data_IF_603314406247
#
_entry.id   IF_603314406247
#
_cell.length_a   1.000
_cell.length_b   1.000
_cell.length_c   1.000
_cell.angle_alpha   90.00
_cell.angle_beta   90.00
_cell.angle_gamma   90.00
#
_symmetry.space_group_name_H-M   'P 1'
#
loop_
_entity.id
_entity.type
_entity.pdbx_description
1 polymer ?
#
# COMPACT_ATOMS: atom_id res chain seq x y z
N UNK A 1 15.50 -6.60 -4.17
CA UNK A 1 14.31 -6.25 -4.39
C UNK A 1 13.46 -7.04 -3.02
N UNK A 2 12.87 -8.78 -3.19
CA UNK A 2 12.97 -9.18 -1.73
C UNK A 2 13.76 -9.76 -0.72
N UNK A 3 14.96 -9.07 -1.20
CA UNK A 3 16.01 -8.66 0.11
C UNK A 3 15.66 -7.35 0.90
N UNK A 4 15.57 -6.40 -0.04
CA UNK A 4 14.46 -5.25 0.60
C UNK A 4 14.04 -5.19 1.22
N UNK A 5 12.69 -6.17 0.91
CA UNK A 5 11.50 -6.50 1.53
C UNK A 5 11.96 -7.54 3.45
N UNK A 6 12.67 -8.37 2.91
CA UNK A 6 13.19 -8.95 4.16
C UNK A 6 13.99 -8.50 5.16
N UNK A 7 14.82 -7.75 4.99
CA UNK A 7 15.49 -6.45 5.39
C UNK A 7 14.61 -5.93 6.50
N UNK A 8 13.69 -4.92 6.01
CA UNK A 8 12.84 -4.16 6.15
C UNK A 8 11.77 -4.18 7.28
N UNK A 9 11.45 -5.53 6.84
CA UNK A 9 10.42 -6.13 8.12
C UNK A 9 10.82 -6.77 9.45
N UNK A 10 12.28 -7.08 8.86
CA UNK A 10 13.26 -7.20 10.19
C UNK A 10 13.43 -5.95 11.48
N UNK A 11 13.86 -4.91 10.58
CA UNK A 11 14.02 -3.86 10.46
C UNK A 11 12.96 -3.14 11.58
N UNK A 12 11.36 -3.67 10.57
CA UNK A 12 10.65 -3.10 11.69
C UNK A 12 9.75 -3.82 13.00
N UNK A 13 10.84 -5.18 13.27
CA UNK A 13 10.01 -5.66 13.86
C UNK A 13 8.70 -6.57 13.80
N UNK A 14 8.52 -6.64 12.46
CA UNK A 14 7.36 -7.47 11.94
C UNK A 14 7.81 -9.02 12.05
N UNK A 15 9.06 -9.40 11.60
CA UNK A 15 9.50 -10.82 11.71
C UNK A 15 10.91 -10.89 12.60
N UNK A 16 11.14 -11.96 12.66
CA UNK A 16 12.42 -11.96 12.96
C UNK A 16 13.55 -12.17 12.24
N UNK A 17 14.81 -12.27 12.61
CA UNK A 17 16.02 -12.55 11.40
C UNK A 17 16.17 -14.46 11.40
N UNK A 18 15.41 -14.78 11.96
CA UNK A 18 15.23 -16.46 11.65
C UNK A 18 14.32 -16.78 10.36
N UNK A 19 13.37 -15.75 10.50
CA UNK A 19 12.52 -15.58 9.15
C UNK A 19 13.31 -15.41 7.47
N UNK A 20 14.35 -15.13 7.35
CA UNK A 20 15.56 -15.15 6.29
C UNK A 20 16.28 -16.29 5.95
N UNK A 21 16.46 -16.31 4.74
CA UNK A 21 17.32 -17.46 4.15
C UNK A 21 18.54 -16.73 4.03
N UNK A 22 19.26 -17.17 3.62
CA UNK A 22 21.17 -16.97 3.58
C UNK A 22 21.04 -15.44 2.46
N UNK A 23 19.89 -14.80 2.11
CA UNK A 23 20.30 -13.99 1.02
C UNK A 23 19.63 -12.72 1.60
N UNK A 24 19.24 -13.22 2.22
CA UNK A 24 18.11 -12.50 3.38
C UNK A 24 17.04 -11.73 3.02
N UNK A 25 16.29 -12.70 2.20
CA UNK A 25 15.03 -12.91 1.59
C UNK A 25 13.82 -13.36 2.22
N UNK A 26 12.26 -13.06 2.87
CA UNK A 26 11.62 -14.19 3.68
C UNK A 26 11.95 -15.69 3.17
N UNK A 27 12.26 -16.52 4.14
CA UNK A 27 12.54 -17.84 3.82
C UNK A 27 10.99 -18.23 3.94
N UNK A 28 10.60 -19.10 2.71
CA UNK A 28 9.19 -19.84 2.34
C UNK A 28 9.02 -21.13 2.52
N UNK A 29 10.15 -21.83 3.23
CA UNK A 29 10.64 -23.10 3.08
C UNK A 29 9.35 -23.94 3.81
N UNK A 30 8.58 -23.22 4.88
CA UNK A 30 7.90 -23.67 5.56
C UNK A 30 6.20 -23.60 5.04
N UNK A 31 6.00 -24.81 4.31
CA UNK A 31 4.58 -24.66 3.05
C UNK A 31 3.42 -24.15 3.91
N UNK A 32 2.96 -24.12 5.56
CA UNK A 32 1.92 -24.04 5.95
C UNK A 32 1.70 -22.36 5.78
N UNK A 33 2.41 -21.46 5.33
CA UNK A 33 2.63 -20.14 5.89
C UNK A 33 3.20 -19.26 4.84
N UNK A 34 2.81 -18.43 4.23
CA UNK A 34 3.22 -18.29 2.96
C UNK A 34 3.57 -16.51 3.67
N UNK A 35 4.69 -16.00 4.07
CA UNK A 35 4.39 -14.95 4.48
C UNK A 35 4.95 -13.77 2.73
N UNK A 36 5.58 -14.40 2.03
CA UNK A 36 5.47 -13.59 0.41
C UNK A 36 5.10 -15.13 -0.04
N UNK A 37 4.00 -15.06 -0.61
CA UNK A 37 3.41 -15.51 -1.96
C UNK A 37 4.47 -15.20 -3.02
N UNK A 38 5.52 -15.39 -2.84
CA UNK A 38 6.68 -16.04 -4.10
C UNK A 38 5.73 -17.22 -4.17
N UNK A 39 4.12 -17.01 -4.66
CA UNK A 39 3.64 -17.95 -6.18
C UNK A 39 4.70 -17.79 -6.87
N UNK A 40 6.24 -18.86 -7.43
CA UNK A 40 6.55 -18.79 -8.19
C UNK A 40 6.06 -18.73 -9.55
N UNK A 41 6.40 -16.94 -9.60
CA UNK A 41 5.65 -17.31 -11.02
C UNK A 41 5.32 -18.01 -12.37
N UNK A 42 3.41 -18.49 -12.05
CA UNK A 42 3.21 -19.15 -12.77
C UNK A 42 2.95 -18.36 -13.90
N UNK A 43 3.41 -18.73 -15.34
CA UNK A 43 3.50 -17.90 -16.38
C UNK A 43 1.79 -16.62 -16.56
N UNK A 44 1.13 -17.12 -15.94
CA UNK A 44 -0.21 -16.63 -15.62
C UNK A 44 -0.99 -15.70 -14.54
N UNK A 45 0.29 -15.41 -13.72
CA UNK A 45 0.24 -14.61 -12.52
C UNK A 45 0.94 -12.97 -12.46
N UNK A 46 0.36 -11.83 -12.90
CA UNK A 46 0.99 -10.84 -13.23
C UNK A 46 1.77 -10.55 -11.73
N UNK A 47 3.12 -10.15 -11.86
CA UNK A 47 3.77 -9.68 -10.72
C UNK A 47 4.81 -8.24 -11.20
N UNK A 48 4.29 -7.30 -10.64
CA UNK A 48 5.13 -5.98 -10.67
C UNK A 48 5.96 -5.12 -9.95
N UNK A 49 7.23 -5.38 -9.86
CA UNK A 49 8.29 -4.52 -8.73
C UNK A 49 8.58 -3.36 -8.97
N UNK A 50 8.33 -2.23 -8.19
CA UNK A 50 8.83 -1.02 -7.83
C UNK A 50 10.22 -0.76 -7.26
N UNK A 51 11.28 -0.05 -7.78
CA UNK A 51 12.26 0.32 -7.04
C UNK A 51 12.55 2.19 -6.85
N UNK A 52 12.49 2.50 -6.20
CA UNK A 52 12.82 3.47 -5.79
C UNK A 52 13.79 4.03 -5.06
N UNK A 53 14.77 4.94 -5.42
CA UNK A 53 15.90 5.62 -4.57
C UNK A 53 15.77 7.19 -4.38
N UNK A 54 16.55 7.54 -3.61
CA UNK A 54 16.37 9.07 -3.45
C UNK A 54 17.40 9.62 -4.34
N UNK A 55 17.07 10.58 -5.04
CA UNK A 55 17.14 11.71 -6.05
C UNK A 55 18.88 12.20 -5.45
N UNK A 56 18.66 12.50 -4.21
CA UNK A 56 20.18 13.28 -3.87
C UNK A 56 20.19 12.18 -2.47
N UNK A 57 20.77 11.30 -2.27
CA UNK A 57 21.27 10.89 -0.60
C UNK A 57 21.68 11.63 0.23
N UNK A 58 21.28 11.45 1.24
CA UNK A 58 22.01 12.13 2.85
C UNK A 58 23.24 11.76 3.15
N UNK A 59 24.19 12.47 2.42
CA UNK A 59 25.90 12.24 3.38
C UNK A 59 25.89 10.75 3.67
N UNK A 60 26.02 10.04 2.63
CA UNK A 60 26.44 8.46 2.65
C UNK A 60 25.50 7.31 2.98
N UNK A 61 24.24 7.58 2.80
CA UNK A 61 23.18 6.53 3.11
C UNK A 61 22.51 6.85 1.40
N UNK A 62 22.49 5.19 1.32
CA UNK A 62 21.58 4.96 0.39
C UNK A 62 20.25 4.31 0.70
N UNK A 63 19.64 5.56 1.33
CA UNK A 63 18.25 4.58 1.28
C UNK A 63 16.89 4.13 0.57
N UNK A 64 16.53 2.88 0.40
CA UNK A 64 15.72 2.47 -0.63
C UNK A 64 14.77 2.21 -0.80
N UNK A 65 13.71 1.86 -1.47
CA UNK A 65 12.33 1.55 -0.92
C UNK A 65 11.97 0.15 -2.41
N UNK A 66 11.00 -0.81 -1.89
CA UNK A 66 10.30 -1.31 -3.40
C UNK A 66 8.95 -1.64 -3.03
N UNK A 67 8.23 -1.76 -3.91
CA UNK A 67 7.01 -2.10 -3.68
C UNK A 67 6.28 -3.66 -4.70
N UNK A 68 5.81 -4.50 -4.24
CA UNK A 68 5.24 -5.41 -5.04
C UNK A 68 3.87 -5.78 -5.06
N UNK A 69 3.18 -5.62 -6.07
CA UNK A 69 2.09 -5.98 -6.76
C UNK A 69 1.73 -7.12 -7.49
N UNK A 70 1.06 -8.11 -6.98
CA UNK A 70 0.52 -9.01 -7.47
C UNK A 70 -0.75 -8.96 -8.02
N UNK A 71 -1.14 -9.34 -9.45
CA UNK A 71 -2.70 -9.76 -9.69
C UNK A 71 -2.80 -10.76 -9.32
N UNK A 72 -4.62 -11.23 -9.81
CA UNK A 72 -5.58 -12.46 -9.59
C UNK A 72 -4.63 -13.45 -11.13
N UNK A 73 -4.64 -14.78 -10.97
CA UNK A 73 -3.88 -15.28 -12.15
C UNK A 73 -5.24 -15.75 -13.29
N UNK A 74 -5.18 -15.64 -14.52
CA UNK A 74 -6.14 -15.91 -15.28
C UNK A 74 -6.90 -17.28 -15.09
N UNK A 75 -6.76 -18.78 -14.11
CA UNK A 75 -7.36 -19.26 -13.91
C UNK A 75 -7.79 -19.39 -12.08
N UNK A 76 -7.51 -18.13 -11.59
CA UNK A 76 -7.75 -18.11 -9.82
C UNK A 76 -8.66 -17.09 -9.34
N UNK A 77 -8.97 -16.96 -8.68
CA UNK A 77 -10.09 -16.03 -7.50
C UNK A 77 -9.38 -15.36 -6.83
N UNK A 78 -10.24 -14.54 -6.25
CA UNK A 78 -9.95 -13.27 -5.24
C UNK A 78 -9.35 -13.64 -4.34
N UNK A 79 -9.52 -14.45 -3.89
CA UNK A 79 -9.21 -15.76 -2.50
C UNK A 79 -7.76 -15.62 -2.60
N UNK A 80 -7.32 -15.77 -3.68
CA UNK A 80 -5.66 -15.90 -4.04
C UNK A 80 -4.90 -14.84 -3.72
N UNK A 81 -5.46 -13.91 -3.35
CA UNK A 81 -4.98 -12.43 -2.88
C UNK A 81 -5.08 -12.21 -1.12
N UNK A 82 -3.62 -12.45 -0.61
CA UNK A 82 -3.48 -12.85 0.76
C UNK A 82 -4.25 -11.98 1.74
N UNK A 83 -4.43 -11.21 1.19
CA UNK A 83 -4.64 -9.71 2.31
C UNK A 83 -6.38 -9.85 2.11
N UNK A 84 -6.63 -9.51 0.83
CA UNK A 84 -8.25 -10.06 0.79
C UNK A 84 -9.14 -11.39 1.26
N UNK A 85 -8.01 -12.59 1.37
CA UNK A 85 -8.15 -13.98 2.35
C UNK A 85 -8.50 -13.70 3.68
N UNK A 86 -7.46 -12.86 4.00
CA UNK A 86 -7.24 -12.64 5.91
C UNK A 86 -8.23 -11.84 5.84
N UNK A 87 -8.39 -11.06 5.31
CA UNK A 87 -9.39 -9.43 5.53
C UNK A 87 -11.07 -10.00 5.11
N UNK A 88 -11.05 -10.86 4.90
CA UNK A 88 -12.27 -11.03 4.24
C UNK A 88 -13.65 -11.24 5.00
N UNK A 89 -13.00 -12.26 6.38
CA UNK A 89 -13.91 -12.82 7.25
C UNK A 89 -14.76 -11.52 8.02
N UNK A 90 -13.66 -10.46 8.22
CA UNK A 90 -14.16 -9.35 9.17
C UNK A 90 -14.34 -7.96 8.20
N UNK A 91 -14.34 -7.99 6.98
CA UNK A 91 -14.67 -6.80 5.83
C UNK A 91 -15.95 -6.81 5.49
N UNK A 92 -16.51 -5.54 5.61
CA UNK A 92 -18.09 -5.30 5.31
C UNK A 92 -18.37 -5.92 3.84
N UNK A 93 -19.50 -5.89 3.80
CA UNK A 93 -20.29 -6.46 2.61
C UNK A 93 -20.07 -5.55 1.51
N UNK A 94 -20.16 -4.28 1.91
CA UNK A 94 -20.37 -3.09 0.77
C UNK A 94 -18.84 -2.97 0.12
N UNK A 95 -17.78 -3.35 0.94
CA UNK A 95 -16.37 -3.69 0.89
C UNK A 95 -15.79 -5.00 -0.35
N UNK A 96 -16.61 -6.03 0.40
CA UNK A 96 -16.19 -7.27 -0.37
C UNK A 96 -16.83 -6.79 -2.10
N UNK A 97 -18.35 -6.12 -1.93
CA UNK A 97 -19.08 -6.10 -3.20
C UNK A 97 -18.28 -4.80 -4.31
N UNK A 98 -17.61 -3.72 -3.56
CA UNK A 98 -16.94 -3.40 -4.45
C UNK A 98 -15.76 -4.25 -5.13
N UNK A 99 -15.34 -5.34 -4.71
CA UNK A 99 -14.13 -5.81 -5.26
C UNK A 99 -14.69 -6.99 -6.01
N UNK A 100 -15.48 -7.80 -5.84
CA UNK A 100 -16.38 -8.35 -6.69
C UNK A 100 -16.76 -7.65 -7.70
N UNK A 101 -17.39 -6.24 -7.99
CA UNK A 101 -17.94 -5.48 -8.50
C UNK A 101 -17.01 -5.27 -9.78
N UNK A 102 -15.79 -4.67 -9.34
CA UNK A 102 -14.37 -4.46 -10.38
C UNK A 102 -13.68 -5.65 -11.30
N UNK A 103 -13.94 -6.93 -10.55
CA UNK A 103 -13.76 -8.31 -11.15
C UNK A 103 -14.83 -8.10 -12.05
N UNK A 104 -16.32 -8.19 -11.95
CA UNK A 104 -17.16 -8.43 -13.20
C UNK A 104 -16.67 -7.35 -13.92
N UNK A 105 -16.11 -6.36 -13.94
CA UNK A 105 -16.22 -5.27 -14.68
C UNK A 105 -15.29 -5.35 -15.81
N UNK A 106 -13.91 -5.66 -15.01
CA UNK A 106 -12.69 -5.72 -15.37
C UNK A 106 -11.51 -7.03 -15.77
N UNK A 107 -12.77 -7.88 -15.29
CA UNK A 107 -12.77 -9.52 -15.48
C UNK A 107 -10.81 -9.90 -14.04
N UNK A 108 -10.11 -10.47 -14.05
CA UNK A 108 -8.85 -10.76 -13.08
C UNK A 108 -8.11 -9.48 -13.15
N UNK A 109 -7.96 -8.62 -14.17
CA UNK A 109 -7.27 -7.81 -13.89
C UNK A 109 -7.56 -6.48 -12.32
N UNK A 110 -8.89 -6.61 -12.29
CA UNK A 110 -9.85 -5.56 -11.65
C UNK A 110 -9.58 -5.50 -10.36
N UNK A 111 -8.72 -6.57 -9.79
CA UNK A 111 -8.23 -6.52 -8.37
C UNK A 111 -6.63 -6.26 -8.23
N UNK A 112 -5.91 -5.79 -7.54
CA UNK A 112 -4.52 -5.97 -7.55
C UNK A 112 -4.39 -6.06 -5.47
N UNK A 113 -3.29 -6.89 -5.64
CA UNK A 113 -2.76 -6.38 -4.08
C UNK A 113 -1.37 -6.22 -4.04
N UNK A 114 -1.32 -4.81 -3.21
CA UNK A 114 0.33 -4.63 -3.03
C UNK A 114 0.65 -5.42 -1.98
N UNK A 115 0.92 -5.88 -2.02
CA UNK A 115 1.44 -7.74 -1.37
C UNK A 115 2.80 -7.07 -0.34
N UNK A 116 3.76 -6.21 -0.91
CA UNK A 116 5.27 -5.67 0.02
C UNK A 116 5.19 -4.16 -0.52
N UNK A 117 5.25 -3.21 0.67
CA UNK A 117 5.94 -1.72 0.69
C UNK A 117 6.88 -1.51 1.86
N UNK A 118 7.80 -1.40 1.53
CA UNK A 118 9.03 -1.52 2.45
C UNK A 118 10.21 -0.89 2.03
N UNK A 119 10.75 -0.05 2.72
CA UNK A 119 11.84 1.06 2.65
C UNK A 119 12.74 0.22 3.80
N UNK A 120 13.81 0.71 3.27
CA UNK A 120 15.15 0.19 4.22
C UNK A 120 15.06 1.63 5.60
N UNK A 121 15.67 1.76 6.84
CA UNK A 121 15.89 2.03 8.06
C UNK A 121 16.12 3.93 7.69
N UNK A 122 16.82 4.00 6.66
CA UNK A 122 17.37 5.00 6.10
C UNK A 122 17.00 5.82 5.23
N UNK A 123 16.02 5.56 4.93
CA UNK A 123 14.97 5.50 3.62
C UNK A 123 14.46 7.35 3.95
N UNK A 124 13.91 8.20 3.25
CA UNK A 124 13.25 9.54 4.12
C UNK A 124 11.80 8.93 3.19
N UNK A 125 10.97 9.32 4.06
CA UNK A 125 9.40 9.43 4.28
C UNK A 125 8.84 9.54 2.49
N UNK A 126 9.73 10.44 1.64
CA UNK A 126 9.32 10.36 -0.08
C UNK A 126 9.79 9.45 -0.97
N UNK A 127 10.46 8.21 -0.24
CA UNK A 127 11.26 6.73 -1.02
C UNK A 127 9.00 6.30 -1.29
N UNK A 128 8.90 5.96 -0.08
CA UNK A 128 7.04 5.27 -0.05
C UNK A 128 6.33 6.17 -0.93
N UNK A 129 6.66 7.67 -0.85
CA UNK A 129 5.31 8.50 -1.56
C UNK A 129 5.51 8.26 -3.00
N UNK A 130 7.05 8.59 -3.65
CA UNK A 130 7.07 7.68 -4.88
C UNK A 130 6.98 6.67 -5.26
N UNK A 131 6.88 5.71 -4.10
CA UNK A 131 6.44 4.25 -4.66
C UNK A 131 4.77 4.66 -4.69
N UNK A 132 3.69 5.13 -4.16
CA UNK A 132 2.70 4.78 -4.08
C UNK A 132 2.49 5.97 -5.51
N UNK A 133 3.00 7.15 -5.60
CA UNK A 133 2.61 7.45 -6.62
C UNK A 133 2.49 7.23 -8.03
N UNK A 134 3.77 6.32 -8.15
CA UNK A 134 4.11 5.40 -9.13
C UNK A 134 3.02 4.67 -9.42
N UNK A 135 2.42 3.88 -8.34
CA UNK A 135 1.29 3.13 -8.40
C UNK A 135 -0.62 3.65 -8.53
N UNK A 136 -0.21 5.24 -8.49
CA UNK A 136 -1.27 6.34 -8.93
C UNK A 136 -0.98 6.00 -10.77
N UNK A 137 -0.07 6.34 -10.86
CA UNK A 137 0.30 6.38 -12.13
C UNK A 137 0.36 5.29 -13.36
N UNK A 138 0.22 4.57 -13.14
CA UNK A 138 0.05 3.12 -13.53
C UNK A 138 -1.25 2.55 -13.42
N UNK A 139 -1.79 3.03 -12.36
CA UNK A 139 -3.78 2.47 -12.35
C UNK A 139 -4.57 3.55 -12.48
N UNK A 140 -4.33 5.15 -12.80
CA UNK A 140 -5.15 5.78 -12.72
C UNK A 140 -6.25 5.81 -14.12
N UNK A 141 -7.60 6.25 -13.77
CA UNK A 141 -8.34 6.03 -14.63
C UNK A 141 -8.74 4.38 -15.32
N UNK A 142 -7.94 3.83 -14.69
CA UNK A 142 -7.92 1.96 -15.03
C UNK A 142 -9.31 1.27 -14.26
N UNK A 143 -9.77 2.00 -13.56
CA UNK A 143 -11.17 1.41 -12.69
C UNK A 143 -10.49 0.66 -11.41
N UNK A 144 -9.38 -0.32 -11.59
CA UNK A 144 -9.00 -1.33 -10.88
C UNK A 144 -8.50 -0.97 -9.57
N UNK A 145 -8.76 -1.75 -8.65
CA UNK A 145 -8.80 -1.76 -7.08
C UNK A 145 -7.46 -2.23 -6.46
N UNK A 146 -6.99 -1.66 -5.51
CA UNK A 146 -5.96 -2.35 -4.93
C UNK A 146 -6.01 -2.47 -3.25
N UNK A 147 -6.35 -4.31 -3.01
CA UNK A 147 -5.95 -4.06 -1.44
C UNK A 147 -4.65 -4.36 -0.95
N UNK A 148 -4.61 -4.34 0.31
CA UNK A 148 -3.31 -3.98 1.06
C UNK A 148 -3.67 -4.10 2.56
N UNK A 149 -2.53 -4.73 2.79
CA UNK A 149 -2.53 -5.04 4.53
C UNK A 149 -1.31 -4.06 4.86
N UNK A 150 -1.16 -2.98 5.96
CA UNK A 150 -0.25 -2.13 6.46
C UNK A 150 -0.02 -2.91 8.10
N UNK A 151 1.34 -2.93 8.72
CA UNK A 151 1.41 -2.94 9.79
C UNK A 151 0.73 -1.38 10.70
N UNK A 152 0.38 -1.72 11.61
CA UNK A 152 -0.85 -0.81 11.98
C UNK A 152 0.34 0.85 12.50
N UNK A 153 1.85 0.52 12.99
CA UNK A 153 2.17 2.02 12.79
C UNK A 153 2.36 2.22 11.82
N UNK A 154 2.42 1.78 9.90
CA UNK A 154 2.42 2.23 9.07
C UNK A 154 0.97 3.28 8.47
N UNK A 155 -0.06 2.28 9.04
CA UNK A 155 -1.17 2.42 8.34
C UNK A 155 -1.53 4.14 9.45
N UNK A 156 -1.16 4.20 10.71
CA UNK A 156 -1.25 5.21 11.06
C UNK A 156 -0.50 6.50 10.24
N UNK A 157 0.67 5.82 9.62
CA UNK A 157 1.30 7.07 8.97
C UNK A 157 0.71 7.30 7.72
N UNK A 158 0.15 6.37 6.97
CA UNK A 158 -0.25 6.28 5.94
C UNK A 158 -1.25 7.46 5.94
N UNK A 159 -2.85 6.85 7.05
CA UNK A 159 -3.91 8.09 7.32
C UNK A 159 -3.70 8.74 7.39
N UNK A 160 -2.09 9.56 8.51
CA UNK A 160 -1.96 10.77 8.98
C UNK A 160 -1.91 11.90 7.60
N UNK A 161 -0.50 11.07 6.75
CA UNK A 161 -0.57 11.89 5.25
C UNK A 161 -1.62 11.86 4.57
N UNK A 162 -1.95 10.92 3.98
CA UNK A 162 -3.31 10.90 2.49
C UNK A 162 -4.49 10.88 3.47
N UNK A 163 -5.13 10.05 4.69
CA UNK A 163 -6.30 10.21 4.86
C UNK A 163 -7.15 9.25 4.87
N UNK A 164 -8.02 9.85 5.85
CA UNK A 164 -8.59 7.83 5.83
C UNK A 164 -9.31 7.56 4.85
N UNK A 165 -9.75 8.45 3.84
CA UNK A 165 -10.80 8.44 2.29
C UNK A 165 -9.68 8.25 1.30
N UNK A 166 -8.51 8.42 1.35
CA UNK A 166 -7.11 7.92 0.36
C UNK A 166 -7.44 6.45 0.47
N UNK A 167 -7.04 6.30 1.88
CA UNK A 167 -6.55 5.11 2.96
C UNK A 167 -7.76 4.12 3.75
N UNK A 168 -8.76 4.02 3.10
CA UNK A 168 -9.91 3.56 4.19
C UNK A 168 -9.80 2.39 4.18
N UNK A 169 -9.83 2.01 6.14
CA UNK A 169 -9.57 0.52 6.41
C UNK A 169 -11.14 -0.15 5.64
N UNK A 170 -10.98 -1.50 5.80
CA UNK A 170 -12.06 -2.01 5.27
C UNK A 170 -13.06 -3.65 6.22
N UNK A 171 -11.85 -3.51 6.95
CA UNK A 171 -12.09 -4.73 7.75
C UNK A 171 -11.65 -4.43 9.50
N UNK A 172 -12.08 -5.49 10.32
CA UNK A 172 -11.32 -5.18 11.79
C UNK A 172 -9.52 -5.29 11.42
N UNK A 173 -8.94 -4.84 12.13
CA UNK A 173 -7.34 -5.29 12.53
C UNK A 173 -7.24 -6.75 12.99
N UNK A 174 -6.27 -6.84 12.25
CA UNK A 174 -5.82 -9.00 12.81
C UNK A 174 -4.54 -8.86 13.15
N UNK A 175 -4.28 -9.56 14.18
CA UNK A 175 -2.69 -10.13 14.64
C UNK A 175 -2.18 -11.00 13.18
N UNK A 176 -0.64 -11.00 12.80
CA UNK A 176 -0.09 -11.63 11.69
C UNK A 176 -0.16 -13.08 11.98
N UNK A 177 -0.27 -13.29 13.53
CA UNK A 177 -0.01 -14.48 14.45
C UNK A 177 -0.63 -15.79 14.74
N UNK A 178 -2.02 -15.18 13.55
CA UNK A 178 -2.89 -15.85 13.46
C UNK A 178 -2.61 -17.88 13.37
N UNK A 179 -1.73 -17.55 13.04
CA UNK A 179 -1.06 -19.04 12.73
C UNK A 179 0.05 -19.78 13.09
N UNK A 180 0.53 -19.26 14.60
CA UNK A 180 1.64 -19.73 15.15
C UNK A 180 2.83 -19.74 14.20
N UNK A 181 3.50 -19.05 13.17
CA UNK A 181 4.66 -18.85 13.07
C UNK A 181 5.50 -18.44 14.24
N UNK A 182 6.74 -19.01 14.74
CA UNK A 182 7.61 -18.46 15.78
C UNK A 182 8.18 -17.55 15.14
N UNK A 183 8.41 -17.39 13.98
CA UNK A 183 9.20 -16.27 13.25
C UNK A 183 8.89 -15.13 13.06
N UNK A 184 7.16 -15.01 13.01
CA UNK A 184 6.35 -13.78 13.30
C UNK A 184 6.29 -13.32 14.16
N UNK A 185 6.35 -11.44 14.57
CA UNK A 185 5.99 -10.78 15.87
C UNK A 185 4.56 -10.99 16.21
N UNK A 186 4.75 -11.35 17.39
CA UNK A 186 3.03 -11.70 18.08
C UNK A 186 2.27 -10.20 18.02
N UNK A 187 2.41 -9.78 18.29
CA UNK A 187 2.11 -8.21 18.40
C UNK A 187 2.14 -7.30 16.84
N UNK A 188 2.28 -7.91 15.85
CA UNK A 188 2.35 -7.53 14.62
C UNK A 188 0.57 -7.51 13.76
N UNK A 189 0.16 -6.18 14.87
CA UNK A 189 -1.20 -6.01 14.10
C UNK A 189 -1.70 -5.52 12.63
N UNK A 190 -2.22 -5.98 12.07
CA UNK A 190 -2.40 -5.40 10.45
C UNK A 190 -3.62 -5.20 10.03
N UNK A 191 -3.41 -4.05 9.00
CA UNK A 191 -4.99 -3.15 9.22
C UNK A 191 -5.39 -3.38 7.65
N UNK A 192 -6.09 -4.34 7.19
CA UNK A 192 -6.69 -4.42 5.84
C UNK A 192 -7.10 -2.78 5.28
N UNK A 193 -7.18 -2.61 4.30
CA UNK A 193 -7.15 -1.53 3.55
C UNK A 193 -7.77 -1.45 2.03
N UNK A 194 -8.47 -0.79 1.43
CA UNK A 194 -8.59 -0.59 -0.10
C UNK A 194 -7.80 0.32 -0.59
N UNK A 195 -7.34 0.50 -1.49
CA UNK A 195 -6.69 2.02 -2.71
C UNK A 195 -7.54 2.05 -3.49
N UNK A 196 -8.18 3.49 -3.91
CA UNK A 196 -8.51 3.34 -5.61
C UNK A 196 -7.65 4.35 -6.15
N UNK A 197 -6.55 4.05 -6.87
CA UNK A 197 -6.14 4.72 -7.73
C UNK A 197 -6.63 6.17 -8.60
N UNK A 198 -7.57 5.60 -9.18
CA UNK A 198 -8.97 6.64 -9.84
C UNK A 198 -9.28 7.59 -8.94
N UNK A 199 -9.31 7.50 -7.37
CA UNK A 199 -9.80 8.19 -6.87
C UNK A 199 -9.31 8.85 -5.79
N UNK A 200 -8.38 8.29 -6.04
CA UNK A 200 -6.87 8.38 -4.84
C UNK A 200 -6.96 10.34 -4.36
N UNK A 201 -6.80 10.94 -5.14
CA UNK A 201 -6.17 12.36 -5.15
C UNK A 201 -7.61 13.12 -4.51
N UNK A 202 -8.65 12.81 -5.45
CA UNK A 202 -10.17 13.37 -4.93
C UNK A 202 -10.06 12.85 -3.12
N UNK A 203 -10.18 12.06 -3.21
CA UNK A 203 -10.44 11.75 -1.77
C UNK A 203 -9.15 12.37 -0.66
N UNK A 204 -8.09 12.73 -0.92
CA UNK A 204 -6.99 13.72 -0.41
C UNK A 204 -7.68 14.70 -0.11
N UNK A 205 -7.38 15.29 -1.25
CA UNK A 205 -8.13 16.56 -1.54
C UNK A 205 -10.12 17.16 -0.22
N UNK A 206 -11.02 15.99 -0.54
CA UNK A 206 -11.79 15.73 0.31
C UNK A 206 -11.17 15.75 1.97
N UNK A 207 -10.28 14.92 2.12
CA UNK A 207 -9.64 14.54 3.38
C UNK A 207 -9.30 16.26 3.89
N UNK A 208 -8.43 17.29 2.72
CA UNK A 208 -7.99 18.47 3.08
C UNK A 208 -9.57 19.04 3.62
N UNK A 209 -10.38 19.53 3.14
CA UNK A 209 -11.86 20.17 3.30
C UNK A 209 -12.52 19.69 4.29
N UNK A 210 -12.46 18.81 4.71
CA UNK A 210 -12.91 18.18 5.94
C UNK A 210 -12.12 17.90 7.13
N UNK A 211 -11.14 18.50 7.10
CA UNK A 211 -9.98 18.38 8.08
C UNK A 211 -10.82 19.21 9.54
N UNK A 212 -10.30 18.59 10.60
CA UNK A 212 -10.94 19.03 11.77
C UNK A 212 -10.07 20.87 12.44
N UNK A 213 -9.01 20.37 11.92
CA UNK A 213 -7.59 21.61 11.86
C UNK A 213 -6.70 22.05 11.08
N UNK A 214 -6.01 23.37 11.31
CA UNK A 214 -5.81 23.34 10.29
C UNK A 214 -3.92 22.85 10.02
N UNK A 215 -3.17 22.21 10.76
CA UNK A 215 -2.36 21.65 10.90
C UNK A 215 -2.59 20.34 10.14
N UNK A 216 -3.68 19.99 10.37
CA UNK A 216 -4.58 19.01 9.91
C UNK A 216 -4.44 18.52 8.05
N UNK A 217 -5.32 19.87 7.79
CA UNK A 217 -5.66 20.52 6.03
C UNK A 217 -4.32 20.79 5.68
N UNK A 218 -3.73 21.74 6.25
CA UNK A 218 -2.12 21.69 5.78
C UNK A 218 -1.39 20.28 4.88
N UNK A 219 -0.98 20.01 6.26
CA UNK A 219 -0.19 18.80 5.94
C UNK A 219 -0.66 17.68 4.40
N UNK A 220 -2.03 17.74 4.65
CA UNK A 220 -2.47 16.63 3.79
C UNK A 220 -2.72 17.57 2.05
N UNK A 221 -2.56 18.84 2.13
CA UNK A 221 -2.78 19.74 1.29
C UNK A 221 -1.02 19.54 0.81
N UNK A 222 -0.18 19.50 1.24
CA UNK A 222 1.25 19.08 0.97
C UNK A 222 1.45 17.94 0.91
N UNK A 223 0.86 16.91 1.16
CA UNK A 223 1.01 15.53 0.32
C UNK A 223 0.10 15.43 -0.99
N UNK A 224 -0.61 16.33 -1.56
CA UNK A 224 -1.47 16.51 -2.13
C UNK A 224 -0.68 17.18 -3.69
N UNK A 225 -0.32 18.13 -2.89
CA UNK A 225 0.74 18.95 -4.17
C UNK A 225 1.87 17.88 -4.45
N UNK A 226 2.30 16.93 -3.81
CA UNK A 226 3.59 16.37 -3.90
C UNK A 226 3.12 15.27 -4.69
N UNK A 227 1.88 14.25 -4.64
CA UNK A 227 1.25 13.70 -5.50
C UNK A 227 0.80 14.07 -6.75
N UNK A 228 0.47 15.11 -6.93
CA UNK A 228 -0.13 16.12 -7.97
C UNK A 228 1.35 16.33 -9.25
N UNK A 229 2.49 16.31 -8.40
CA UNK A 229 3.61 17.66 -9.24
C UNK A 229 4.41 16.85 -9.74
N UNK A 230 3.77 17.17 -11.43
CA UNK A 230 4.67 16.61 -12.82
C UNK A 230 3.43 15.17 -13.07
N UNK A 231 2.53 15.09 -12.15
CA UNK A 231 1.62 14.39 -12.98
C UNK A 231 0.47 15.58 -14.23
N UNK A 232 0.36 14.73 -15.16
CA UNK A 232 0.09 15.51 -16.57
C UNK A 232 -1.03 16.98 -15.73
N UNK A 233 -1.60 17.64 -16.49
CA UNK A 233 -2.04 18.93 -16.31
C UNK A 233 -3.98 18.71 -15.83
N UNK A 234 -3.99 17.55 -15.95
CA UNK A 234 -5.38 16.96 -15.28
C UNK A 234 -5.54 16.73 -13.97
N UNK A 235 -4.53 17.12 -13.03
CA UNK A 235 -4.30 16.39 -11.50
C UNK A 235 -4.36 18.50 -11.13
N UNK A 236 -4.00 19.09 -11.90
CA UNK A 236 -3.63 20.60 -11.41
C UNK A 236 -4.81 21.04 -11.43
N UNK A 237 -6.20 21.44 -11.91
CA UNK A 237 -6.99 21.64 -11.52
C UNK A 237 -7.75 21.04 -10.06
N UNK A 238 -7.23 20.05 -9.13
CA UNK A 238 -7.80 19.58 -8.03
C UNK A 238 -7.37 20.14 -6.95
N UNK A 239 -5.69 20.83 -7.01
CA UNK A 239 -4.92 21.51 -6.24
C UNK A 239 -5.42 22.95 -6.36
N UNK A 240 -6.31 23.62 -7.23
CA UNK A 240 -6.62 24.83 -7.48
C UNK A 240 -7.84 24.88 -7.20
N UNK A 241 -8.65 23.97 -7.25
CA UNK A 241 -10.39 24.18 -6.58
C UNK A 241 -9.84 23.94 -5.54
N UNK A 242 -9.34 23.41 -4.52
CA UNK A 242 -8.72 23.07 -2.91
C UNK A 242 -8.14 24.48 -2.21
N UNK A 243 -7.39 25.38 -3.24
CA UNK A 243 -7.27 26.77 -2.74
C UNK A 243 -8.35 27.71 -2.78
N UNK A 244 -9.08 26.95 -3.97
CA UNK A 244 -9.96 28.12 -4.35
C UNK A 244 -11.77 27.76 -2.72
N UNK A 245 -11.93 27.12 -2.65
CA UNK A 245 -12.77 26.46 -1.72
C UNK A 245 -12.82 26.44 0.06
N UNK A 246 -11.40 26.68 0.32
CA UNK A 246 -11.20 26.17 2.19
C UNK A 246 -9.41 26.51 2.25
N UNK A 247 -8.85 27.63 1.61
CA UNK A 247 -7.51 28.12 2.11
C UNK A 247 -7.37 29.44 2.72
N UNK A 248 -8.76 29.93 3.30
CA UNK A 248 -8.57 31.31 3.65
C UNK A 248 -7.86 31.64 5.01
N UNK A 249 -7.45 30.79 5.87
CA UNK A 249 -6.93 30.68 7.03
C UNK A 249 -5.48 29.47 7.36
N UNK A 250 -4.47 29.60 6.31
CA UNK A 250 -3.58 28.68 6.85
C UNK A 250 -2.09 29.62 6.56
#
# INVERSE_FOLDING_TARGET
MEQIHGEAYVAAGHVYESALDELGRLDNSNAEFILDKARGSTRETEVIYLHAVPAEPLSGSQGEGGLRIVGISAVGSIDDLSAFKAAKPSMGLAHQRKLYDAIEDLGHGGVKEIAALSVTADAPPTVSYSLIREVLRLYHRTGEKLIITFAMPAYAKMVMNFGRFAMPQVGEPFYAHRNNDPRTSNDLLLVPSIVEPSNFLENISRGVVTADDGPTARRRFATLCYMTDGLDDYFMPLTRQVLSEGIQDI
#
